data_IF_158895857274
#
_entry.id   IF_158895857274
#
_cell.length_a   1.000
_cell.length_b   1.000
_cell.length_c   1.000
_cell.angle_alpha   90.00
_cell.angle_beta   90.00
_cell.angle_gamma   90.00
#
_symmetry.space_group_name_H-M   'P 1'
#
loop_
_entity.id
_entity.type
_entity.pdbx_description
1 polymer ?
#
# COMPACT_ATOMS: atom_id res chain seq x y z
N UNK A 1 -24.22 13.19 -15.79
CA UNK A 1 -23.03 13.92 -15.54
C UNK A 1 -22.94 14.85 -14.43
N UNK A 2 -21.84 13.71 -13.74
CA UNK A 2 -21.31 14.10 -12.78
C UNK A 2 -20.88 15.60 -12.75
N UNK A 3 -21.05 16.43 -11.72
CA UNK A 3 -20.96 17.81 -11.62
C UNK A 3 -19.63 18.15 -11.43
N UNK A 4 -18.49 18.34 -12.06
CA UNK A 4 -17.02 18.88 -11.71
C UNK A 4 -17.09 19.61 -10.71
N UNK A 5 -16.81 19.07 -9.80
CA UNK A 5 -16.38 19.96 -8.25
C UNK A 5 -15.44 21.43 -8.95
N UNK A 6 -15.40 23.09 -8.55
CA UNK A 6 -14.61 23.76 -8.68
C UNK A 6 -13.33 23.36 -8.35
N UNK A 7 -12.50 23.16 -9.18
CA UNK A 7 -11.07 23.18 -9.12
C UNK A 7 -10.51 22.92 -7.52
N UNK A 8 -10.73 24.59 -7.14
CA UNK A 8 -9.88 24.52 -5.72
C UNK A 8 -10.78 23.93 -4.94
N UNK A 9 -11.96 23.12 -4.74
CA UNK A 9 -12.36 22.35 -3.83
C UNK A 9 -11.48 20.72 -3.97
N UNK A 10 -11.56 20.07 -4.78
CA UNK A 10 -11.15 19.34 -5.72
C UNK A 10 -9.51 19.21 -5.11
N UNK A 11 -8.92 19.98 -4.97
CA UNK A 11 -7.30 20.37 -4.62
C UNK A 11 -7.17 20.35 -3.11
N UNK A 12 -8.14 21.39 -2.72
CA UNK A 12 -8.65 20.77 -0.64
C UNK A 12 -8.86 19.76 -0.61
N UNK A 13 -9.95 18.94 -0.87
CA UNK A 13 -10.03 17.85 -0.74
C UNK A 13 -8.30 16.51 -0.67
N UNK A 14 -7.62 16.49 -1.82
CA UNK A 14 -6.75 16.02 -1.97
C UNK A 14 -5.71 16.10 -0.89
N UNK A 15 -5.87 17.35 -0.20
CA UNK A 15 -4.85 18.09 0.95
C UNK A 15 -5.16 16.82 2.02
N UNK A 16 -6.71 17.18 2.50
CA UNK A 16 -7.29 16.40 3.75
C UNK A 16 -7.19 15.04 3.48
N UNK A 17 -6.96 14.18 1.97
CA UNK A 17 -6.67 12.90 1.84
C UNK A 17 -5.27 12.92 2.12
N UNK A 18 -4.32 13.22 1.19
CA UNK A 18 -2.88 12.83 2.04
C UNK A 18 -2.58 13.11 3.01
N UNK A 19 -3.38 14.33 4.37
CA UNK A 19 -3.16 14.34 5.66
C UNK A 19 -3.88 12.81 6.34
N UNK A 20 -5.14 12.37 6.12
CA UNK A 20 -5.31 11.37 6.37
C UNK A 20 -4.91 9.89 6.06
N UNK A 21 -4.12 10.05 4.94
CA UNK A 21 -3.44 8.68 4.17
C UNK A 21 -2.11 8.67 5.00
N UNK A 22 -1.50 9.89 5.41
CA UNK A 22 -0.32 9.82 6.41
C UNK A 22 -0.82 9.24 8.07
N UNK A 23 -1.74 10.10 8.53
CA UNK A 23 -2.34 9.42 9.49
C UNK A 23 -2.26 8.15 9.53
N UNK A 24 -3.29 7.37 9.09
CA UNK A 24 -3.61 5.80 8.93
C UNK A 24 -2.25 4.91 8.57
N UNK A 25 -1.40 5.59 7.46
CA UNK A 25 -0.26 5.02 7.22
C UNK A 25 1.05 4.50 8.76
N UNK A 26 0.53 5.63 8.90
CA UNK A 26 1.67 6.01 10.45
C UNK A 26 0.62 5.10 11.43
N UNK A 27 -0.32 5.26 11.53
CA UNK A 27 -1.20 4.46 12.71
C UNK A 27 -0.99 2.91 12.63
N UNK A 28 -1.12 2.52 11.25
CA UNK A 28 -0.37 0.85 10.67
C UNK A 28 1.15 0.53 11.58
N UNK A 29 1.84 1.18 11.20
CA UNK A 29 3.76 0.72 11.27
C UNK A 29 3.84 1.76 12.81
N UNK A 30 3.01 2.06 13.50
CA UNK A 30 3.76 2.72 15.11
C UNK A 30 3.66 1.62 15.33
N UNK A 31 2.43 0.96 16.05
CA UNK A 31 2.53 -0.55 17.10
C UNK A 31 3.89 -1.27 17.00
N UNK A 32 4.46 -1.76 15.99
CA UNK A 32 5.47 -2.48 15.57
C UNK A 32 6.94 -1.77 16.62
N UNK A 33 7.29 -1.02 16.44
CA UNK A 33 8.09 -0.35 17.89
C UNK A 33 7.50 -0.61 18.66
N UNK A 34 6.12 -0.46 19.44
CA UNK A 34 5.83 -1.09 20.72
C UNK A 34 5.28 -2.31 21.52
N UNK A 35 5.79 -3.34 20.09
CA UNK A 35 5.50 -4.30 20.43
C UNK A 35 6.34 -5.45 21.48
N UNK A 36 7.84 -4.87 21.71
CA UNK A 36 8.59 -5.02 22.66
C UNK A 36 8.20 -4.72 24.15
N UNK A 37 7.70 -3.53 24.08
CA UNK A 37 7.14 -3.23 25.42
C UNK A 37 5.39 -3.76 25.95
N UNK A 38 5.28 -3.99 25.18
CA UNK A 38 3.27 -4.69 25.15
C UNK A 38 3.93 -5.70 25.72
N UNK A 39 4.78 -6.47 24.55
CA UNK A 39 4.71 -8.20 24.98
C UNK A 39 5.57 -8.27 26.73
N UNK A 40 6.22 -7.32 27.22
CA UNK A 40 6.94 -7.44 28.52
C UNK A 40 5.41 -6.65 29.70
N UNK A 41 4.97 -6.17 29.33
CA UNK A 41 3.57 -5.62 30.29
C UNK A 41 2.70 -7.18 30.41
N UNK A 42 2.10 -7.54 29.85
CA UNK A 42 1.51 -8.32 29.77
C UNK A 42 1.94 -9.71 29.36
N UNK A 43 3.35 -9.99 29.76
CA UNK A 43 4.04 -10.96 30.11
C UNK A 43 3.47 -12.04 28.57
N UNK A 44 3.31 -11.45 27.60
CA UNK A 44 2.77 -12.87 26.39
C UNK A 44 4.25 -12.73 25.70
N UNK A 45 4.72 -13.44 24.46
CA UNK A 45 6.09 -13.80 23.52
C UNK A 45 5.23 -12.55 22.50
N UNK A 46 6.58 -12.58 21.81
CA UNK A 46 6.39 -11.47 20.34
C UNK A 46 5.32 -11.97 19.80
N UNK A 47 5.82 -13.24 19.26
CA UNK A 47 4.50 -13.80 18.36
C UNK A 47 2.86 -13.64 18.62
N UNK A 48 2.76 -13.61 19.95
CA UNK A 48 1.38 -13.07 20.45
C UNK A 48 0.87 -12.01 20.04
N UNK A 49 1.96 -10.74 20.85
CA UNK A 49 1.67 -9.38 20.22
C UNK A 49 1.92 -9.19 19.17
N UNK A 50 2.49 -9.82 18.32
CA UNK A 50 2.71 -9.26 16.90
C UNK A 50 1.17 -9.26 15.90
N UNK A 51 0.08 -10.06 16.42
CA UNK A 51 -1.37 -10.15 16.66
C UNK A 51 -2.01 -8.56 16.38
N UNK A 52 -1.03 -7.94 17.52
CA UNK A 52 -1.60 -6.06 17.09
C UNK A 52 -1.20 -5.92 15.95
N UNK A 53 -0.02 -6.25 15.04
CA UNK A 53 0.08 -5.15 13.62
C UNK A 53 -1.13 -6.45 12.80
N UNK A 54 -0.48 -7.64 12.56
CA UNK A 54 -1.33 -8.77 12.10
C UNK A 54 -2.45 -8.47 11.60
N UNK A 55 -3.35 -8.86 12.79
CA UNK A 55 -4.35 -8.29 12.52
C UNK A 55 -5.11 -7.16 12.06
N UNK A 56 -4.51 -6.34 12.52
CA UNK A 56 -4.72 -4.71 11.54
C UNK A 56 -4.95 -4.92 10.04
N UNK A 57 -3.40 -4.94 9.55
CA UNK A 57 -2.89 -5.76 8.22
C UNK A 57 -4.18 -6.53 7.46
N UNK A 58 -4.24 -7.34 7.56
CA UNK A 58 -5.23 -8.18 7.60
C UNK A 58 -7.24 -8.00 7.30
N UNK A 59 -7.43 -6.93 8.64
CA UNK A 59 -8.55 -6.32 8.19
C UNK A 59 -8.62 -5.18 7.64
N UNK A 60 -7.37 -4.42 7.15
CA UNK A 60 -7.42 -3.27 6.56
C UNK A 60 -7.11 -3.50 4.96
N UNK A 61 -6.47 -4.81 4.63
CA UNK A 61 -6.39 -5.16 3.63
C UNK A 61 -8.02 -5.84 2.93
N UNK A 62 -9.01 -6.17 3.88
CA UNK A 62 -10.29 -7.06 3.52
C UNK A 62 -11.00 -5.54 3.62
N UNK A 63 -10.81 -4.82 4.25
CA UNK A 63 -11.53 -3.58 4.58
C UNK A 63 -11.51 -2.39 3.06
N UNK A 64 -10.42 -2.38 2.61
CA UNK A 64 -10.18 -1.72 1.26
C UNK A 64 -10.67 -2.14 0.49
N UNK A 65 -11.62 -3.27 0.09
CA UNK A 65 -12.08 -4.11 -1.23
C UNK A 65 -13.48 -3.86 -0.79
N UNK A 66 -14.06 -3.96 0.70
CA UNK A 66 -15.34 -4.22 0.99
C UNK A 66 -15.79 -2.55 1.31
N UNK A 67 -14.95 -1.07 1.58
CA UNK A 67 -15.19 -0.24 0.95
C UNK A 67 -15.05 -0.15 -0.10
N UNK A 68 -14.68 0.08 -0.93
CA UNK A 68 -14.35 -0.06 -2.77
C UNK A 68 -15.32 -0.25 -3.13
N UNK A 69 -16.27 -1.70 -2.96
CA UNK A 69 -17.90 -2.30 -3.13
C UNK A 69 -18.98 -1.01 -2.73
N UNK A 70 -18.41 -0.72 -1.59
CA UNK A 70 -19.59 0.26 -0.88
C UNK A 70 -19.57 1.47 -1.11
N UNK A 71 -18.11 2.02 -1.86
CA UNK A 71 -18.29 3.16 -2.85
C UNK A 71 -19.15 3.17 -3.60
N UNK A 72 -19.31 2.42 -4.69
CA UNK A 72 -20.26 2.24 -5.61
C UNK A 72 -21.80 2.13 -4.90
N UNK A 73 -22.38 1.67 -4.11
CA UNK A 73 -23.42 1.55 -3.46
C UNK A 73 -23.83 3.00 -2.34
N UNK A 74 -23.37 3.40 -2.18
CA UNK A 74 -23.46 4.24 -0.91
C UNK A 74 -22.43 5.98 -0.69
N UNK A 75 -22.97 6.87 -0.51
CA UNK A 75 -22.10 8.24 -0.77
C UNK A 75 -20.99 8.18 0.01
N UNK A 76 -20.20 8.36 -0.61
CA UNK A 76 -18.49 8.54 -0.29
C UNK A 76 -18.44 9.55 0.97
N UNK A 77 -19.53 10.48 1.08
CA UNK A 77 -19.18 11.60 2.60
C UNK A 77 -20.09 10.52 3.92
N UNK A 78 -20.41 9.72 3.66
CA UNK A 78 -21.24 8.76 4.05
C UNK A 78 -20.61 7.33 5.21
N UNK A 79 -19.56 7.04 3.84
CA UNK A 79 -18.69 6.02 4.10
C UNK A 79 -17.55 6.54 4.93
N UNK A 80 -16.75 7.69 4.50
CA UNK A 80 -15.65 8.51 5.22
C UNK A 80 -16.37 8.39 6.67
N UNK A 81 -17.10 9.01 7.38
CA UNK A 81 -17.61 9.25 8.12
C UNK A 81 -18.07 8.24 8.88
N UNK A 82 -18.28 7.27 8.31
CA UNK A 82 -18.28 5.78 9.49
C UNK A 82 -17.27 5.31 9.22
N UNK A 83 -16.24 5.05 8.45
CA UNK A 83 -14.84 4.87 8.48
C UNK A 83 -13.87 5.48 9.81
N UNK A 84 -13.88 6.85 9.61
CA UNK A 84 -13.48 7.80 10.57
C UNK A 84 -13.70 7.20 12.17
N UNK A 85 -15.14 7.53 12.11
CA UNK A 85 -15.65 6.87 13.46
C UNK A 85 -15.40 6.39 13.84
N UNK A 86 -15.55 4.61 13.37
CA UNK A 86 -15.29 3.65 13.73
C UNK A 86 -13.42 3.18 14.38
N UNK A 87 -12.72 4.06 13.29
CA UNK A 87 -11.22 4.25 13.90
C UNK A 87 -10.53 4.95 15.02
N UNK A 88 -11.72 6.03 14.97
CA UNK A 88 -11.74 6.82 16.14
C UNK A 88 -12.38 6.00 17.51
N UNK A 89 -13.15 5.10 17.56
CA UNK A 89 -14.01 4.30 18.56
C UNK A 89 -13.02 3.23 19.02
N UNK A 90 -12.14 2.38 17.61
CA UNK A 90 -11.03 1.81 17.99
C UNK A 90 -10.23 2.56 18.78
N UNK A 91 -9.69 3.92 18.69
CA UNK A 91 -8.66 4.12 18.91
C UNK A 91 -8.77 4.64 20.37
N UNK A 92 -10.55 4.77 21.07
CA UNK A 92 -10.28 5.07 22.48
C UNK A 92 -10.50 3.77 23.40
N UNK A 93 -11.11 2.61 22.57
CA UNK A 93 -11.09 1.69 23.20
C UNK A 93 -9.45 1.09 23.62
N UNK A 94 -8.09 1.57 22.55
CA UNK A 94 -7.22 1.13 22.81
C UNK A 94 -6.37 2.14 23.81
N UNK A 95 -6.75 3.16 23.45
CA UNK A 95 -6.22 4.36 24.44
C UNK A 95 -6.84 3.84 26.05
N UNK A 96 -7.64 3.13 26.16
CA UNK A 96 -8.45 2.83 27.42
C UNK A 96 -8.32 1.40 28.18
N UNK A 97 -7.14 0.71 26.89
CA UNK A 97 -6.88 -1.05 27.36
C UNK A 97 -6.12 -1.36 28.46
N UNK A 98 -6.91 -1.94 29.05
CA UNK A 98 -6.12 -2.66 30.38
C UNK A 98 -6.09 -4.01 30.17
N UNK A 99 -6.36 -4.62 29.11
CA UNK A 99 -5.85 -5.97 28.55
C UNK A 99 -5.31 -6.30 27.36
N UNK A 100 -4.48 -7.38 26.84
CA UNK A 100 -4.64 -7.43 25.66
C UNK A 100 -5.20 -7.55 24.22
N UNK A 101 -6.28 -8.41 25.20
CA UNK A 101 -7.50 -8.42 24.46
C UNK A 101 -8.46 -7.09 24.30
N UNK A 102 -8.67 -6.17 24.85
CA UNK A 102 -9.10 -4.80 24.70
C UNK A 102 -8.02 -4.30 24.15
N UNK A 103 -6.90 -4.26 23.67
CA UNK A 103 -6.21 -3.42 22.87
C UNK A 103 -5.93 -3.96 21.30
N UNK A 104 -6.23 -5.56 21.29
CA UNK A 104 -6.49 -6.19 20.20
C UNK A 104 -8.14 -5.59 19.37
N UNK A 105 -8.52 -5.64 20.21
CA UNK A 105 -9.97 -5.34 19.66
C UNK A 105 -10.00 -4.09 19.37
N UNK A 106 -9.52 -3.14 20.05
CA UNK A 106 -9.36 -1.46 19.49
C UNK A 106 -8.78 -1.23 18.34
N UNK A 107 -7.44 -2.31 18.11
CA UNK A 107 -6.69 -2.50 16.74
C UNK A 107 -7.36 -3.01 15.70
N UNK A 108 -8.52 -3.80 16.27
CA UNK A 108 -9.24 -4.50 14.95
C UNK A 108 -10.24 -3.45 14.30
N UNK A 109 -11.17 -2.97 15.45
CA UNK A 109 -11.90 -1.06 15.11
C UNK A 109 -11.00 -0.47 14.19
N UNK A 110 -10.00 -0.14 14.39
CA UNK A 110 -8.85 0.55 13.94
C UNK A 110 -8.75 0.66 12.42
N UNK A 111 -8.49 -0.78 12.53
CA UNK A 111 -8.44 -1.30 11.17
C UNK A 111 -9.43 -1.45 9.78
N UNK A 112 -10.70 -1.50 10.88
CA UNK A 112 -11.73 -1.80 10.06
C UNK A 112 -12.44 0.01 9.47
N UNK A 113 -12.51 0.81 10.70
CA UNK A 113 -11.94 1.94 10.23
C UNK A 113 -10.89 2.66 8.98
N UNK A 114 -10.05 2.68 9.18
CA UNK A 114 -9.13 2.96 8.42
C UNK A 114 -9.11 2.83 6.97
N UNK A 115 -9.40 0.86 6.80
CA UNK A 115 -9.53 0.79 5.18
C UNK A 115 -10.20 1.65 4.34
N UNK A 116 -11.19 2.69 5.25
CA UNK A 116 -11.91 3.58 3.84
C UNK A 116 -10.69 4.28 3.39
N UNK A 117 -10.29 5.13 3.93
CA UNK A 117 -8.80 5.70 3.54
C UNK A 117 -8.24 5.37 1.96
N UNK A 118 -7.30 3.74 1.69
CA UNK A 118 -6.66 3.38 0.64
C UNK A 118 -8.12 3.51 -0.34
N UNK A 119 -9.20 2.83 -0.01
CA UNK A 119 -10.07 2.78 -1.30
C UNK A 119 -10.48 4.42 -1.58
N UNK A 120 -10.84 5.63 -1.01
CA UNK A 120 -11.29 6.36 -1.29
C UNK A 120 -10.04 7.38 -1.66
N UNK A 121 -8.85 7.01 -1.67
CA UNK A 121 -7.58 7.32 -1.93
C UNK A 121 -7.40 7.06 -3.75
N UNK A 122 -7.61 5.75 -4.02
CA UNK A 122 -8.02 5.71 -5.29
C UNK A 122 -9.18 6.23 -6.01
N UNK A 123 -10.52 6.20 -5.34
CA UNK A 123 -11.54 6.94 -5.92
C UNK A 123 -11.87 8.52 -6.19
N UNK A 124 -11.49 9.32 -5.21
CA UNK A 124 -11.33 10.90 -5.45
C UNK A 124 -11.17 10.75 -6.45
N UNK A 125 -9.53 10.82 -6.90
CA UNK A 125 -8.67 10.93 -8.29
C UNK A 125 -9.67 10.81 -9.09
N UNK A 126 -10.03 10.13 -9.20
CA UNK A 126 -11.21 9.25 -10.53
C UNK A 126 -12.05 9.74 -10.63
N UNK A 127 -13.28 10.08 -9.93
CA UNK A 127 -14.25 11.20 -9.69
C UNK A 127 -14.14 12.27 -9.99
N UNK A 128 -13.66 13.00 -9.47
CA UNK A 128 -13.10 14.32 -9.06
C UNK A 128 -12.31 15.45 -10.00
N UNK A 129 -11.85 14.90 -10.28
CA UNK A 129 -10.46 15.38 -11.35
C UNK A 129 -10.70 14.84 -12.78
N UNK A 130 -10.33 15.83 -13.65
CA UNK A 130 -10.20 15.24 -15.32
C UNK A 130 -8.98 14.16 -15.34
N UNK A 131 -9.01 13.60 -16.14
CA UNK A 131 -7.84 12.46 -17.04
C UNK A 131 -6.76 13.03 -17.14
N UNK A 132 -6.31 14.18 -17.02
CA UNK A 132 -5.21 15.11 -17.68
C UNK A 132 -4.66 15.32 -16.28
N UNK A 133 -5.39 15.17 -15.01
CA UNK A 133 -4.76 15.56 -13.83
C UNK A 133 -4.59 14.37 -12.47
N UNK A 134 -5.24 13.25 -13.06
CA UNK A 134 -5.85 12.20 -12.31
C UNK A 134 -3.67 11.56 -11.88
N UNK A 135 -3.36 12.47 -12.82
CA UNK A 135 -1.77 11.11 -12.02
C UNK A 135 -1.33 12.60 -10.94
N UNK A 136 -1.26 13.70 -11.19
CA UNK A 136 -1.07 14.11 -10.42
C UNK A 136 -1.92 14.59 -8.66
N UNK A 137 -2.70 14.00 -8.51
CA UNK A 137 -3.89 13.59 -7.70
C UNK A 137 -3.42 12.65 -7.00
N UNK A 138 -3.05 11.35 -7.85
CA UNK A 138 -2.64 9.88 -7.29
C UNK A 138 -1.11 10.53 -6.67
N UNK A 139 -0.28 11.02 -7.20
CA UNK A 139 1.03 11.50 -6.72
C UNK A 139 0.95 12.17 -5.39
N UNK A 140 -0.33 13.00 -4.78
CA UNK A 140 -0.50 13.52 -3.70
C UNK A 140 -0.74 12.29 -2.34
N UNK A 141 -1.47 11.06 -3.09
CA UNK A 141 -1.73 10.15 -2.21
C UNK A 141 -0.61 9.24 -2.07
N UNK A 142 0.00 8.87 -3.00
CA UNK A 142 1.95 8.82 -3.17
C UNK A 142 2.61 9.34 -1.68
N UNK A 143 2.63 10.64 -1.69
CA UNK A 143 3.26 10.97 -1.13
C UNK A 143 2.75 10.95 0.78
N UNK A 144 1.55 11.15 0.76
CA UNK A 144 1.12 10.70 2.09
C UNK A 144 1.33 9.12 2.64
N UNK A 145 1.13 8.47 1.78
CA UNK A 145 1.47 7.15 1.79
C UNK A 145 3.22 6.90 2.56
N UNK A 146 4.22 7.84 1.68
CA UNK A 146 5.42 8.05 1.91
C UNK A 146 5.67 8.68 3.54
N UNK A 147 4.68 9.79 3.85
CA UNK A 147 5.34 10.14 5.19
C UNK A 147 4.48 9.40 6.35
N UNK A 148 3.35 9.14 6.07
CA UNK A 148 2.75 8.01 7.04
C UNK A 148 3.88 6.41 7.70
N UNK A 149 4.45 6.16 6.50
CA UNK A 149 5.77 5.23 6.40
C UNK A 149 6.93 5.54 7.35
N UNK A 150 7.23 6.84 6.65
CA UNK A 150 8.97 7.58 7.13
C UNK A 150 8.22 8.12 9.04
N UNK A 151 7.15 8.61 9.46
CA UNK A 151 6.96 9.60 10.71
C UNK A 151 6.67 9.06 11.44
N UNK A 152 5.72 7.10 11.55
CA UNK A 152 5.59 6.62 12.31
C UNK A 152 6.31 6.44 12.78
N UNK A 153 7.36 5.10 12.59
CA UNK A 153 8.30 5.01 13.61
C UNK A 153 8.79 5.68 14.22
N UNK A 154 9.07 7.26 14.24
CA UNK A 154 9.77 8.52 14.52
C UNK A 154 8.82 8.72 15.76
N UNK A 155 7.49 8.56 15.32
CA UNK A 155 7.12 9.37 16.30
C UNK A 155 6.61 8.18 17.56
N UNK A 156 6.48 6.70 16.96
CA UNK A 156 6.35 5.94 17.87
C UNK A 156 7.42 6.10 19.24
N UNK A 157 8.41 5.66 18.37
CA UNK A 157 9.82 6.09 19.37
C UNK A 157 10.08 7.46 20.30
N UNK A 158 9.47 8.46 19.90
CA UNK A 158 8.97 9.56 21.02
C UNK A 158 8.35 8.96 21.80
N UNK A 159 6.98 9.12 21.72
CA UNK A 159 5.80 8.41 22.34
C UNK A 159 6.09 7.33 23.45
N UNK A 160 6.97 6.53 22.86
CA UNK A 160 7.02 5.27 23.87
C UNK A 160 8.61 5.67 24.96
N UNK A 161 9.38 6.70 24.60
CA UNK A 161 10.25 7.02 25.13
C UNK A 161 10.21 7.69 26.45
N UNK A 162 8.96 8.58 26.23
CA UNK A 162 8.27 10.17 26.96
C UNK A 162 7.40 9.35 27.94
N UNK A 163 6.26 8.73 26.98
CA UNK A 163 5.09 8.67 27.33
C UNK A 163 4.87 6.69 27.64
N UNK A 164 3.89 6.20 27.86
CA UNK A 164 3.15 4.96 27.18
C UNK A 164 2.69 4.94 26.23
N UNK A 165 2.77 3.65 26.07
CA UNK A 165 2.62 3.16 24.40
C UNK A 165 1.13 3.22 23.80
N UNK A 166 0.37 3.45 24.67
CA UNK A 166 -1.16 3.15 24.71
C UNK A 166 -1.60 4.97 24.06
N UNK A 167 -0.87 5.79 24.58
CA UNK A 167 -0.49 7.10 23.67
C UNK A 167 -0.54 6.77 22.22
N UNK A 168 0.39 5.90 21.64
CA UNK A 168 0.00 5.35 19.95
C UNK A 168 -1.76 6.23 19.46
N UNK A 169 -2.59 5.07 20.43
CA UNK A 169 -4.05 5.56 19.98
C UNK A 169 -4.69 6.76 19.85
N UNK A 170 -4.09 7.87 20.62
CA UNK A 170 -4.69 8.90 20.53
C UNK A 170 -3.83 9.71 20.11
N UNK A 171 -2.57 9.35 19.15
CA UNK A 171 -2.66 9.90 17.87
C UNK A 171 -2.97 9.81 16.83
N UNK A 172 -3.70 8.43 16.74
CA UNK A 172 -4.92 8.32 16.06
C UNK A 172 -5.69 9.19 15.91
N UNK A 173 -6.35 9.77 17.11
CA UNK A 173 -7.26 10.61 17.21
C UNK A 173 -7.57 12.02 16.56
N UNK A 174 -6.20 11.88 16.02
CA UNK A 174 -6.31 13.23 14.95
C UNK A 174 -6.90 12.99 13.58
N UNK A 175 -7.16 12.44 13.29
CA UNK A 175 -7.59 12.41 12.01
C UNK A 175 -9.28 12.31 11.88
N UNK A 176 -9.70 12.38 13.31
CA UNK A 176 -11.28 13.59 13.14
C UNK A 176 -11.51 14.43 13.04
N UNK A 177 -9.61 15.34 13.05
CA UNK A 177 -9.75 16.91 12.36
C UNK A 177 -9.93 16.83 11.14
N UNK A 178 -9.99 15.85 10.36
CA UNK A 178 -10.58 15.67 8.79
C UNK A 178 -11.64 15.56 8.85
N UNK A 179 -12.74 14.84 9.32
CA UNK A 179 -14.32 14.87 9.30
C UNK A 179 -15.10 16.07 8.75
N UNK A 180 -14.42 17.85 9.60
CA UNK A 180 -15.68 18.41 9.40
C UNK A 180 -15.20 18.85 7.30
N UNK A 181 -13.97 18.48 7.05
CA UNK A 181 -13.19 18.99 5.99
C UNK A 181 -13.70 17.82 4.99
N UNK A 182 -13.90 16.51 5.32
CA UNK A 182 -14.45 15.69 4.18
C UNK A 182 -15.80 15.85 3.99
N UNK A 183 -16.84 16.36 4.94
CA UNK A 183 -18.10 16.60 5.08
C UNK A 183 -18.29 17.97 4.05
N UNK A 184 -17.58 19.16 4.55
CA UNK A 184 -17.56 19.97 3.56
C UNK A 184 -17.39 19.89 1.63
N UNK A 185 -16.46 18.89 1.72
CA UNK A 185 -15.89 19.10 0.41
C UNK A 185 -16.14 17.70 -0.87
N UNK A 186 -16.88 16.93 0.08
CA UNK A 186 -17.30 15.64 -0.71
C UNK A 186 -18.53 16.17 -0.98
N UNK A 187 -19.22 16.50 -2.23
CA UNK A 187 -20.69 16.22 -2.58
C UNK A 187 -21.61 15.47 -2.24
N UNK A 188 -22.79 15.81 -2.43
CA UNK A 188 -24.13 14.61 -1.73
C UNK A 188 -23.81 13.83 -3.54
N UNK A 189 -23.31 13.24 -3.87
CA UNK A 189 -23.31 12.73 -5.08
C UNK A 189 -24.24 11.20 -4.92
N UNK A 190 -24.85 11.03 -5.47
CA UNK A 190 -25.77 9.68 -5.81
C UNK A 190 -24.91 8.42 -5.98
N UNK A 191 -25.31 7.31 -5.69
CA UNK A 191 -24.63 6.00 -5.63
C UNK A 191 -24.74 5.97 -7.23
N UNK A 192 -23.82 4.84 -7.66
CA UNK A 192 -23.96 4.77 -9.13
C UNK A 192 -24.28 3.11 -9.38
N UNK A 193 -24.91 2.73 -8.01
CA UNK A 193 -25.30 1.17 -7.98
C UNK A 193 -26.48 0.89 -7.41
N UNK A 194 -27.29 0.31 -7.51
CA UNK A 194 -28.44 -0.14 -6.71
C UNK A 194 -28.32 -1.44 -6.41
N UNK A 195 -27.29 -2.51 -6.78
CA UNK A 195 -27.34 -4.07 -6.58
C UNK A 195 -27.24 -4.17 -5.36
N UNK A 196 -27.46 -5.30 -4.63
CA UNK A 196 -27.52 -5.91 -3.04
C UNK A 196 -26.06 -6.08 -3.10
N UNK A 197 -25.59 -6.07 -1.79
CA UNK A 197 -24.03 -6.78 -1.16
C UNK A 197 -24.33 -7.76 -0.88
N UNK A 198 -23.44 -8.78 -1.28
CA UNK A 198 -23.23 -9.93 -1.51
C UNK A 198 -22.43 -10.36 -0.28
N UNK A 199 -22.62 -10.61 0.98
CA UNK A 199 -21.97 -11.13 2.61
C UNK A 199 -21.40 -11.91 2.44
N UNK A 200 -22.01 -12.99 1.71
CA UNK A 200 -21.37 -14.46 1.94
C UNK A 200 -19.92 -13.97 1.11
N UNK A 201 -20.16 -13.75 -0.15
CA UNK A 201 -18.77 -13.69 -1.15
C UNK A 201 -17.85 -13.02 -0.50
N UNK A 202 -18.19 -11.66 0.15
CA UNK A 202 -17.10 -10.82 0.85
C UNK A 202 -16.57 -11.57 2.04
N UNK A 203 -17.38 -11.92 3.35
CA UNK A 203 -17.06 -12.94 3.62
C UNK A 203 -15.76 -14.14 3.75
N UNK A 204 -16.13 -15.36 2.49
CA UNK A 204 -15.48 -15.83 1.98
C UNK A 204 -13.96 -15.06 1.39
N UNK A 205 -14.46 -14.31 0.97
CA UNK A 205 -12.89 -13.36 0.56
C UNK A 205 -12.03 -13.28 1.43
N UNK A 206 -12.85 -12.55 2.47
CA UNK A 206 -12.62 -12.21 3.75
C UNK A 206 -11.59 -12.84 4.88
N UNK A 207 -12.29 -14.47 4.77
CA UNK A 207 -11.27 -15.42 5.28
C UNK A 207 -10.38 -16.18 4.16
N UNK A 208 -10.90 -16.14 2.93
CA UNK A 208 -9.28 -16.30 2.26
C UNK A 208 -8.07 -15.52 2.31
N UNK A 209 -8.35 -14.46 2.17
CA UNK A 209 -7.29 -13.23 2.37
C UNK A 209 -6.61 -14.02 4.05
N UNK A 210 -7.57 -13.67 5.10
CA UNK A 210 -6.59 -14.06 6.71
C UNK A 210 -5.96 -15.31 6.75
N UNK A 211 -6.69 -16.35 6.12
CA UNK A 211 -5.58 -17.85 5.47
C UNK A 211 -4.47 -17.67 4.92
N UNK A 212 -4.71 -16.82 3.85
CA UNK A 212 -3.58 -16.76 3.37
C UNK A 212 -2.43 -15.63 4.01
N UNK A 213 -2.58 -14.94 4.59
CA UNK A 213 -1.75 -13.91 5.38
C UNK A 213 -1.17 -14.83 6.36
N UNK A 214 -1.81 -15.65 7.02
CA UNK A 214 -1.92 -16.52 8.49
C UNK A 214 -0.77 -17.53 8.23
N UNK A 215 -0.77 -18.35 6.90
CA UNK A 215 -0.20 -19.32 6.24
C UNK A 215 1.08 -18.90 5.94
N UNK A 216 1.93 -17.67 5.70
CA UNK A 216 3.41 -17.30 5.47
C UNK A 216 3.81 -17.47 7.30
N UNK A 217 3.19 -17.51 8.34
CA UNK A 217 4.12 -17.66 9.21
C UNK A 217 3.50 -18.85 10.27
N UNK A 218 2.66 -19.82 9.88
CA UNK A 218 2.31 -20.68 10.59
C UNK A 218 1.80 -21.73 10.15
N UNK A 219 2.36 -22.31 8.99
CA UNK A 219 2.47 -23.10 8.32
C UNK A 219 1.72 -23.10 6.57
N UNK A 220 1.97 -24.49 6.69
CA UNK A 220 1.30 -25.10 4.82
C UNK A 220 -0.23 -25.29 4.90
N UNK A 221 -0.80 -25.81 6.31
CA UNK A 221 -2.30 -26.34 6.92
C UNK A 221 -3.04 -24.91 6.33
N UNK A 222 -3.10 -24.50 6.33
CA UNK A 222 -3.81 -22.70 6.75
C UNK A 222 -3.35 -22.36 5.05
N UNK A 223 -2.41 -22.68 4.11
CA UNK A 223 -2.17 -22.40 2.89
C UNK A 223 -3.43 -23.29 2.26
N UNK A 224 -3.63 -24.82 1.94
CA UNK A 224 -4.55 -25.13 1.96
C UNK A 224 -5.76 -24.91 2.35
N UNK A 225 -6.60 -24.11 3.16
CA UNK A 225 -7.46 -23.59 4.03
C UNK A 225 -7.76 -22.46 3.14
N UNK A 226 -6.96 -21.59 2.85
CA UNK A 226 -6.72 -20.76 1.67
C UNK A 226 -7.31 -21.16 0.36
N UNK A 227 -6.57 -22.18 -0.20
CA UNK A 227 -6.88 -22.36 -1.29
C UNK A 227 -8.37 -23.04 -1.15
N UNK A 228 -8.85 -24.00 -0.68
CA UNK A 228 -10.05 -24.40 -0.06
C UNK A 228 -11.13 -23.42 -0.50
N UNK A 229 -11.02 -22.44 0.81
CA UNK A 229 -12.18 -21.47 0.32
C UNK A 229 -11.69 -20.41 -0.18
N UNK A 230 -10.79 -20.16 -1.14
CA UNK A 230 -10.92 -19.38 -2.51
C UNK A 230 -11.64 -20.37 -3.32
N UNK A 231 -11.75 -21.57 -3.61
CA UNK A 231 -12.30 -22.56 -4.32
C UNK A 231 -13.80 -21.83 -4.13
N UNK A 232 -14.38 -22.41 -2.74
CA UNK A 232 -15.89 -21.85 -2.42
C UNK A 232 -16.10 -20.59 -3.02
N UNK A 233 -14.99 -19.52 -3.11
CA UNK A 233 -15.58 -18.30 -3.44
C UNK A 233 -15.41 -18.04 -5.18
N UNK A 234 -15.12 -18.84 -5.27
CA UNK A 234 -14.90 -18.94 -7.15
C UNK A 234 -16.45 -19.84 -7.65
N UNK A 235 -16.50 -20.58 -6.70
CA UNK A 235 -18.03 -20.75 -7.05
C UNK A 235 -19.14 -20.03 -6.69
N UNK A 236 -19.30 -19.35 -5.23
CA UNK A 236 -19.95 -18.11 -5.25
C UNK A 236 -20.04 -17.02 -6.25
N UNK A 237 -18.81 -16.48 -6.47
CA UNK A 237 -18.75 -15.42 -8.07
C UNK A 237 -19.38 -15.93 -9.16
N UNK A 238 -19.35 -16.99 -9.33
CA UNK A 238 -20.28 -17.88 -10.38
C UNK A 238 -21.68 -17.76 -10.57
N UNK A 239 -22.24 -18.01 -9.15
CA UNK A 239 -23.45 -18.33 -8.86
C UNK A 239 -24.28 -17.44 -8.52
N UNK A 240 -23.57 -16.82 -7.76
CA UNK A 240 -24.86 -15.23 -7.46
C UNK A 240 -25.15 -14.62 -8.35
N UNK A 241 -26.60 -14.17 -8.54
CA UNK A 241 -26.62 -13.45 -9.32
C UNK A 241 -26.70 -11.69 -9.03
N UNK A 242 -25.61 -11.34 -7.98
CA UNK A 242 -25.40 -10.32 -7.86
C UNK A 242 -23.97 -10.52 -6.84
N UNK A 243 -22.55 -10.92 -7.40
CA UNK A 243 -21.16 -11.46 -6.99
C UNK A 243 -20.74 -10.15 -6.56
N UNK A 244 -19.90 -10.45 -5.54
CA UNK A 244 -19.17 -9.11 -4.57
C UNK A 244 -18.37 -8.83 -5.54
N UNK A 245 -17.29 -9.81 -5.98
CA UNK A 245 -16.87 -9.37 -7.35
C UNK A 245 -17.34 -9.92 -8.58
N UNK A 246 -17.30 -9.04 -9.92
CA UNK A 246 -17.98 -9.58 -10.98
C UNK A 246 -16.78 -10.22 -11.52
N UNK A 247 -17.47 -11.75 -11.74
CA UNK A 247 -16.30 -12.31 -12.65
C UNK A 247 -15.66 -11.91 -14.38
N UNK A 248 -16.55 -11.07 -14.78
CA UNK A 248 -16.46 -10.07 -16.22
C UNK A 248 -14.99 -8.92 -15.95
N UNK A 249 -14.62 -8.61 -14.46
CA UNK A 249 -13.85 -7.90 -14.41
C UNK A 249 -11.76 -8.62 -14.80
N UNK A 250 -12.46 -9.50 -14.62
CA UNK A 250 -11.35 -10.74 -14.70
C UNK A 250 -10.97 -11.07 -16.26
N UNK A 251 -11.94 -11.48 -17.08
CA UNK A 251 -11.77 -11.33 -18.17
C UNK A 251 -11.10 -9.83 -19.14
N UNK A 252 -10.77 -9.01 -17.90
CA UNK A 252 -10.26 -8.02 -19.10
C UNK A 252 -8.71 -8.09 -18.50
N UNK A 253 -8.29 -8.92 -19.46
CA UNK A 253 -6.79 -9.06 -19.37
C UNK A 253 -5.99 -8.34 -18.50
N UNK A 254 -6.35 -6.97 -19.05
CA UNK A 254 -5.36 -5.53 -18.96
C UNK A 254 -5.15 -5.42 -17.66
N UNK A 255 -6.65 -5.23 -16.82
CA UNK A 255 -7.17 -5.02 -15.85
C UNK A 255 -6.01 -6.36 -14.51
N UNK A 256 -6.15 -7.59 -15.22
CA UNK A 256 -5.78 -8.67 -14.42
C UNK A 256 -4.53 -8.34 -14.30
N UNK A 257 -3.28 -8.63 -15.43
CA UNK A 257 -2.40 -8.23 -15.80
C UNK A 257 -1.74 -6.92 -14.53
N UNK A 258 -2.78 -6.20 -14.66
CA UNK A 258 -2.39 -4.69 -13.34
C UNK A 258 -2.62 -5.08 -11.99
N UNK A 259 -3.32 -5.92 -11.82
CA UNK A 259 -3.30 -6.31 -10.61
C UNK A 259 -2.28 -7.35 -10.13
N UNK A 260 -1.75 -7.84 -10.38
CA UNK A 260 -0.52 -9.11 -10.49
C UNK A 260 0.71 -7.74 -10.88
N UNK A 261 0.79 -6.90 -11.61
CA UNK A 261 1.68 -6.38 -11.42
C UNK A 261 1.84 -5.20 -10.20
N UNK A 262 0.65 -4.83 -9.65
CA UNK A 262 0.62 -3.86 -8.15
C UNK A 262 0.97 -5.11 -7.38
N UNK A 263 0.49 -6.06 -7.33
CA UNK A 263 0.93 -7.39 -5.96
C UNK A 263 2.36 -7.56 -6.45
N UNK A 264 3.44 -7.60 -7.40
CA UNK A 264 4.52 -7.83 -7.09
C UNK A 264 5.37 -6.23 -7.04
N UNK A 265 4.81 -5.42 -7.31
CA UNK A 265 5.37 -3.80 -7.23
C UNK A 265 5.62 -3.78 -5.58
N UNK A 266 4.56 -3.60 -5.05
CA UNK A 266 4.24 -3.87 -3.97
C UNK A 266 4.95 -4.80 -2.77
N UNK A 267 5.22 -5.97 -3.02
CA UNK A 267 5.94 -7.05 -2.63
C UNK A 267 7.17 -6.50 -2.37
N UNK A 268 7.82 -5.96 -3.47
CA UNK A 268 9.33 -6.19 -4.58
C UNK A 268 9.55 -4.26 -3.38
N UNK A 269 9.02 -3.52 -3.45
CA UNK A 269 9.19 -2.07 -2.37
C UNK A 269 8.81 -2.36 -1.29
N UNK A 270 8.11 -3.38 -0.67
CA UNK A 270 8.27 -3.86 0.90
C UNK A 270 9.66 -3.97 1.28
N UNK A 271 10.68 -4.13 0.73
CA UNK A 271 11.93 -4.53 1.00
C UNK A 271 12.19 -3.18 1.76
N UNK A 272 12.02 -1.92 0.86
CA UNK A 272 12.68 -0.73 1.15
C UNK A 272 12.57 -0.36 2.80
N UNK A 273 11.19 -0.87 3.18
CA UNK A 273 10.90 -0.58 4.58
C UNK A 273 11.14 -1.86 5.74
N UNK A 274 11.40 -2.80 5.03
CA UNK A 274 11.83 -3.93 5.83
C UNK A 274 13.22 -4.27 5.90
N UNK A 275 13.33 -4.48 5.03
CA UNK A 275 14.80 -4.93 4.61
C UNK A 275 16.16 -3.90 5.04
N UNK A 276 15.80 -2.90 4.87
CA UNK A 276 16.61 -1.32 4.97
C UNK A 276 17.25 -0.99 6.47
N UNK A 277 15.76 -1.19 7.04
CA UNK A 277 16.08 -1.10 8.59
C UNK A 277 16.88 -2.27 9.17
N UNK A 278 16.99 -3.41 9.00
CA UNK A 278 17.40 -4.91 9.26
C UNK A 278 18.82 -4.93 8.79
N UNK A 279 19.19 -4.06 7.85
CA UNK A 279 20.03 -4.10 7.19
C UNK A 279 21.07 -3.25 7.90
N UNK A 280 20.83 -2.27 8.38
CA UNK A 280 21.28 -1.05 9.04
C UNK A 280 21.48 -1.43 10.68
N UNK A 281 20.23 -2.60 10.91
CA UNK A 281 20.91 -2.91 12.67
C UNK A 281 21.50 -3.95 12.44
N UNK A 282 21.80 -5.16 11.49
CA UNK A 282 22.17 -6.52 11.49
C UNK A 282 24.22 -6.18 11.05
N UNK A 283 24.16 -5.63 10.42
CA UNK A 283 25.41 -4.96 9.05
C UNK A 283 26.38 -4.00 9.81
N UNK A 284 25.02 -2.79 10.00
CA UNK A 284 26.19 -1.81 10.34
C UNK A 284 25.85 -1.01 11.82
N UNK A 285 25.08 -2.44 12.57
CA UNK A 285 25.09 -2.53 14.26
C UNK A 285 24.64 -0.81 14.56
N UNK A 286 23.70 -0.27 13.54
CA UNK A 286 23.48 1.34 13.90
C UNK A 286 22.13 1.28 15.50
N UNK A 287 22.58 1.62 16.08
CA UNK A 287 21.47 2.41 17.48
C UNK A 287 20.08 2.75 16.60
N UNK A 288 18.68 2.30 17.18
CA UNK A 288 17.47 2.26 16.42
C UNK A 288 16.99 4.17 15.79
N UNK A 289 17.77 4.99 16.99
CA UNK A 289 17.62 6.50 16.42
C UNK A 289 18.19 7.24 14.93
N UNK A 290 19.49 6.13 15.06
CA UNK A 290 20.52 6.76 13.41
C UNK A 290 19.68 6.04 12.32
N UNK A 291 19.10 5.17 12.65
CA UNK A 291 18.50 3.89 11.51
C UNK A 291 17.30 5.03 11.18
N UNK A 292 16.43 5.49 12.48
CA UNK A 292 15.28 6.66 11.51
C UNK A 292 15.56 7.63 10.81
N UNK A 293 17.21 8.00 11.13
CA UNK A 293 17.44 9.62 10.59
C UNK A 293 18.17 9.54 9.45
N UNK A 294 18.87 8.04 8.92
CA UNK A 294 19.16 7.57 7.76
C UNK A 294 17.83 7.20 6.63
N UNK A 295 16.77 7.11 7.06
CA UNK A 295 15.41 6.64 6.51
C UNK A 295 14.83 8.06 5.70
N UNK A 296 14.82 9.12 6.73
CA UNK A 296 14.42 10.63 6.55
C UNK A 296 14.18 10.99 5.47
N UNK A 297 15.64 11.08 4.65
CA UNK A 297 15.94 11.57 3.49
C UNK A 297 15.30 10.95 2.01
N UNK A 298 14.94 9.42 2.36
CA UNK A 298 14.43 8.90 1.62
C UNK A 298 12.83 9.14 1.28
N UNK A 299 12.06 9.26 2.52
CA UNK A 299 10.92 9.52 2.56
C UNK A 299 11.04 11.29 1.91
N UNK A 300 11.80 11.90 2.52
CA UNK A 300 11.43 13.68 1.85
C UNK A 300 11.37 13.48 0.88
N UNK A 301 12.17 12.88 0.07
CA UNK A 301 12.71 12.85 -1.39
C UNK A 301 11.56 12.26 -1.91
N UNK A 302 10.86 11.54 -1.91
CA UNK A 302 9.42 10.57 -2.32
C UNK A 302 8.59 11.26 -1.93
N UNK A 303 8.18 12.15 -1.13
CA UNK A 303 7.00 13.32 -0.80
C UNK A 303 7.33 14.66 -1.92
N UNK A 304 8.83 14.84 -1.98
CA UNK A 304 8.77 16.24 -2.75
C UNK A 304 8.65 15.89 -4.37
N UNK A 305 9.20 14.83 -4.86
CA UNK A 305 9.01 14.19 -6.22
C UNK A 305 7.62 13.39 -6.56
N UNK A 306 6.78 12.97 -5.30
CA UNK A 306 5.65 12.38 -5.51
C UNK A 306 4.37 13.12 -6.43
N UNK A 307 4.12 14.20 -6.32
CA UNK A 307 3.18 15.40 -6.88
C UNK A 307 4.24 15.52 -8.44
N UNK A 308 5.64 15.67 -8.63
CA UNK A 308 6.24 15.64 -9.38
C UNK A 308 5.83 14.52 -10.83
N UNK A 309 6.57 13.43 -10.25
CA UNK A 309 6.10 12.14 -10.73
C UNK A 309 4.56 11.92 -11.12
N UNK A 310 3.50 12.37 -10.36
CA UNK A 310 2.17 12.27 -11.60
C UNK A 310 1.92 13.35 -11.97
N UNK A 311 2.35 14.87 -12.05
CA UNK A 311 2.23 16.01 -13.48
C UNK A 311 3.40 15.32 -14.34
N UNK A 312 4.61 14.47 -13.91
CA UNK A 312 4.95 14.05 -15.30
C UNK A 312 4.32 12.96 -15.91
N UNK A 313 3.65 12.16 -15.13
CA UNK A 313 2.48 11.06 -15.65
C UNK A 313 1.30 11.40 -16.53
N UNK A 314 0.62 12.79 -16.11
CA UNK A 314 -0.05 13.44 -16.96
C UNK A 314 0.36 14.07 -18.29
N UNK A 315 1.29 14.67 -18.35
CA UNK A 315 2.32 15.30 -19.28
C UNK A 315 2.31 14.40 -20.45
N UNK A 316 3.69 13.02 -19.46
CA UNK A 316 4.43 12.37 -20.94
C UNK A 316 3.69 10.99 -21.24
N UNK A 317 2.83 10.43 -20.07
CA UNK A 317 2.07 9.86 -20.05
C UNK A 317 2.96 8.19 -18.87
N UNK A 318 2.10 7.37 -18.28
CA UNK A 318 1.87 6.47 -17.47
C UNK A 318 3.69 5.77 -17.78
N UNK A 319 3.24 5.11 -18.61
CA UNK A 319 4.63 4.25 -19.75
C UNK A 319 6.14 5.28 -18.99
N UNK A 320 6.52 5.98 -19.72
CA UNK A 320 7.00 7.08 -19.38
C UNK A 320 7.73 7.12 -17.91
N UNK A 321 6.49 7.42 -17.29
CA UNK A 321 6.83 7.47 -15.37
C UNK A 321 7.46 5.80 -15.00
N UNK A 322 6.68 4.73 -15.26
CA UNK A 322 7.22 3.57 -15.07
C UNK A 322 8.23 3.51 -15.37
N UNK A 323 9.04 3.62 -16.74
CA UNK A 323 10.39 3.35 -16.76
C UNK A 323 11.39 3.94 -16.30
N UNK A 324 11.46 5.17 -15.97
CA UNK A 324 12.00 5.98 -14.79
C UNK A 324 11.88 4.99 -13.84
N UNK A 325 10.85 5.16 -13.01
CA UNK A 325 10.68 4.36 -11.90
C UNK A 325 11.12 2.75 -11.67
N UNK A 326 11.03 2.20 -13.01
CA UNK A 326 11.80 1.01 -12.88
C UNK A 326 13.04 0.91 -12.88
N UNK A 327 14.03 2.02 -13.66
CA UNK A 327 15.04 2.12 -13.77
C UNK A 327 15.73 2.87 -12.42
N UNK A 328 15.04 3.83 -11.58
CA UNK A 328 15.65 4.11 -10.06
C UNK A 328 15.44 2.74 -8.92
N UNK A 329 14.84 1.89 -9.31
CA UNK A 329 14.59 0.90 -8.59
C UNK A 329 15.50 -0.19 -8.91
N UNK A 330 15.78 -0.77 -9.80
CA UNK A 330 16.90 -1.44 -10.66
C UNK A 330 17.81 -0.58 -10.11
N UNK A 331 18.75 0.37 -10.19
CA UNK A 331 19.67 0.78 -9.57
C UNK A 331 19.67 0.80 -8.00
N UNK A 332 18.40 1.26 -7.57
CA UNK A 332 19.10 1.41 -6.15
C UNK A 332 19.06 -0.23 -5.64
N UNK A 333 18.41 -1.43 -6.30
CA UNK A 333 18.17 -2.81 -5.66
C UNK A 333 19.70 -3.64 -6.25
N UNK A 334 20.06 -2.48 -7.59
CA UNK A 334 22.04 -3.13 -7.87
C UNK A 334 22.74 -2.59 -6.58
N UNK A 335 22.31 -1.40 -6.33
CA UNK A 335 23.84 -0.58 -5.23
C UNK A 335 23.43 -1.58 -4.51
N UNK A 336 22.26 -1.83 -3.57
CA UNK A 336 22.11 -2.22 -2.10
C UNK A 336 22.65 -3.68 -2.39
N UNK A 337 22.90 -4.30 -3.27
CA UNK A 337 22.93 -5.51 -3.38
C UNK A 337 24.96 -5.90 -3.21
N UNK A 338 25.09 -4.82 -4.33
CA UNK A 338 26.91 -4.71 -4.14
C UNK A 338 27.49 -3.79 -3.10
N UNK A 339 26.84 -2.88 -2.95
CA UNK A 339 27.19 -1.80 -1.58
C UNK A 339 26.56 -2.25 -0.23
N UNK A 340 26.42 -3.16 0.15
CA UNK A 340 25.47 -3.82 1.93
C UNK A 340 26.43 -3.70 2.49
N UNK A 341 27.69 -3.64 2.51
CA UNK A 341 28.64 -3.59 3.55
C UNK A 341 29.38 -2.01 3.90
N UNK A 342 28.94 -0.88 3.12
CA UNK A 342 29.22 0.70 2.79
C UNK A 342 28.90 1.35 4.24
N UNK A 343 28.77 2.61 4.44
CA UNK A 343 28.95 3.21 4.95
C UNK A 343 26.66 3.82 5.25
N UNK A 344 26.45 3.94 5.88
CA UNK A 344 24.79 4.07 6.43
C UNK A 344 24.50 5.32 5.49
N UNK A 345 25.64 6.24 5.42
CA UNK A 345 25.05 7.30 4.65
C UNK A 345 24.95 7.21 2.94
N UNK A 346 25.56 6.18 2.59
CA UNK A 346 25.37 5.75 1.02
C UNK A 346 24.38 4.68 0.99
N UNK A 347 23.64 3.95 1.84
CA UNK A 347 22.98 3.07 2.61
C UNK A 347 21.16 4.33 2.51
N UNK A 348 21.56 5.16 2.72
CA UNK A 348 20.56 6.24 2.39
C UNK A 348 20.31 6.95 1.50
N UNK A 349 21.34 7.40 0.67
CA UNK A 349 21.34 7.42 -0.62
C UNK A 349 20.70 6.98 -1.70
N UNK A 350 21.23 5.61 -1.85
CA UNK A 350 20.39 4.08 -2.61
C UNK A 350 19.26 4.35 -1.89
N UNK A 351 18.76 4.37 -0.81
CA UNK A 351 17.21 4.52 -0.56
C UNK A 351 16.61 5.59 -1.33
N UNK A 352 16.93 6.79 -0.91
CA UNK A 352 16.36 8.28 -1.58
C UNK A 352 15.92 7.95 -3.54
N UNK A 353 16.73 6.83 -4.13
CA UNK A 353 16.73 6.40 -5.47
C UNK A 353 15.02 5.45 -5.50
N UNK A 354 15.26 4.29 -4.21
CA UNK A 354 13.97 3.46 -4.57
C UNK A 354 12.78 4.37 -4.51
N UNK A 355 12.95 5.03 -2.65
CA UNK A 355 11.30 5.37 -2.87
C UNK A 355 11.36 6.59 -3.78
N UNK A 356 11.69 7.32 -4.64
CA UNK A 356 11.57 8.01 -5.07
C UNK A 356 11.10 6.89 -6.30
N UNK A 357 11.58 5.77 -6.84
CA UNK A 357 11.00 4.97 -8.38
C UNK A 357 10.23 4.08 -7.79
N UNK A 358 9.80 4.10 -6.18
CA UNK A 358 8.42 3.44 -5.82
C UNK A 358 7.19 4.20 -5.77
N UNK A 359 7.65 5.60 -5.56
CA UNK A 359 6.29 6.31 -5.66
C UNK A 359 6.11 6.46 -6.78
N UNK A 360 7.32 6.72 -8.21
CA UNK A 360 6.82 6.96 -9.35
C UNK A 360 5.66 5.28 -10.01
N UNK A 361 6.43 4.13 -9.60
CA UNK A 361 5.75 3.20 -10.51
C UNK A 361 4.63 3.02 -9.96
N UNK A 362 4.00 3.33 -8.23
CA UNK A 362 2.76 3.25 -7.70
C UNK A 362 1.77 4.03 -8.55
N UNK A 363 2.03 5.38 -8.53
CA UNK A 363 1.75 6.52 -9.74
C UNK A 363 1.12 5.67 -11.10
N UNK A 364 2.01 5.26 -11.50
CA UNK A 364 1.98 5.04 -12.83
C UNK A 364 1.01 3.86 -13.33
N UNK A 365 1.32 2.70 -12.42
CA UNK A 365 0.23 1.74 -12.40
C UNK A 365 -1.50 1.57 -11.86
N UNK A 366 -1.29 2.49 -10.55
CA UNK A 366 -2.77 3.07 -10.21
C UNK A 366 -3.72 3.79 -11.43
N UNK A 367 -2.99 4.71 -12.27
CA UNK A 367 -3.46 5.45 -13.38
C UNK A 367 -3.58 4.45 -14.37
N UNK A 368 -2.71 3.83 -15.26
CA UNK A 368 -2.31 2.82 -16.04
C UNK A 368 -3.90 2.26 -15.98
N UNK A 369 -4.31 1.15 -14.49
CA UNK A 369 -4.77 0.01 -14.33
C UNK A 369 -6.54 1.06 -14.21
N UNK A 370 -6.43 2.29 -13.42
CA UNK A 370 -8.10 2.59 -13.25
C UNK A 370 -8.14 2.86 -14.58
N UNK A 371 -7.61 3.25 -16.07
CA UNK A 371 -8.34 3.50 -16.91
C UNK A 371 -8.84 2.42 -17.89
N UNK A 372 -8.31 1.08 -17.35
CA UNK A 372 -9.01 -0.29 -17.59
C UNK A 372 -10.69 -0.42 -17.34
N UNK A 373 -10.86 0.27 -16.14
CA UNK A 373 -12.01 0.00 -15.22
C UNK A 373 -13.16 0.86 -16.07
N UNK A 374 -14.33 -0.23 -16.22
CA UNK A 374 -15.26 0.58 -16.34
C UNK A 374 -16.55 1.62 -15.03
N UNK A 375 -17.01 2.76 -15.65
CA UNK A 375 -17.28 3.90 -14.28
C UNK A 375 -18.23 3.28 -13.26
N UNK A 376 -18.84 2.04 -13.65
CA UNK A 376 -20.15 1.57 -12.53
C UNK A 376 -18.78 0.41 -11.66
N UNK A 377 -17.69 -0.43 -12.00
CA UNK A 377 -16.87 -0.72 -11.60
C UNK A 377 -15.81 -0.49 -10.78
N UNK A 378 -15.19 0.96 -11.01
CA UNK A 378 -14.35 1.95 -10.36
C UNK A 378 -14.13 1.41 -9.07
N UNK A 379 -15.12 1.33 -8.35
CA UNK A 379 -14.68 1.47 -6.76
C UNK A 379 -14.07 -0.15 -6.56
N UNK A 380 -14.55 -0.94 -6.64
CA UNK A 380 -14.75 -2.45 -6.55
C UNK A 380 -13.29 -2.57 -6.96
N UNK A 381 -12.87 -2.35 -8.11
CA UNK A 381 -11.41 -2.94 -9.06
C UNK A 381 -10.36 -1.86 -8.44
N UNK A 382 -10.58 -0.33 -8.31
CA UNK A 382 -9.55 0.05 -7.23
C UNK A 382 -9.48 -0.47 -5.63
N UNK A 383 -10.17 -0.97 -5.01
CA UNK A 383 -10.46 -1.97 -4.17
C UNK A 383 -9.83 -3.21 -3.94
N UNK A 384 -9.79 -3.77 -4.95
CA UNK A 384 -9.45 -4.45 -5.30
C UNK A 384 -7.65 -4.50 -5.68
N UNK A 385 -7.10 -3.75 -6.13
CA UNK A 385 -6.25 -3.19 -6.69
C UNK A 385 -5.21 -2.70 -5.01
N UNK A 386 -6.03 -1.82 -4.13
CA UNK A 386 -5.42 -2.00 -2.91
C UNK A 386 -5.54 -3.20 -1.83
N UNK A 387 -6.24 -4.16 -2.08
CA UNK A 387 -6.23 -5.58 -1.42
C UNK A 387 -4.57 -6.54 -2.19
N UNK A 388 -4.51 -6.21 -3.21
CA UNK A 388 -3.66 -6.83 -4.25
C UNK A 388 -2.06 -6.56 -3.46
N UNK A 389 -2.76 -5.00 -3.36
CA UNK A 389 -0.96 -4.55 -3.04
C UNK A 389 -0.41 -4.67 -1.47
N UNK A 390 -1.39 -4.39 -0.69
CA UNK A 390 -1.69 -5.34 0.96
C UNK A 390 -1.18 -6.75 0.74
N UNK A 391 -1.87 -7.45 0.76
CA UNK A 391 -1.58 -8.88 0.46
C UNK A 391 -0.20 -9.16 -0.09
N UNK A 392 0.58 -8.46 -1.87
CA UNK A 392 1.66 -8.65 -1.88
C UNK A 392 2.70 -8.53 -0.50
N UNK A 393 2.41 -6.97 -0.04
CA UNK A 393 3.08 -6.95 1.40
C UNK A 393 3.40 -7.91 2.38
N UNK A 394 2.57 -8.39 2.68
CA UNK A 394 2.37 -9.32 3.77
C UNK A 394 2.77 -10.16 3.11
N UNK A 395 2.52 -11.10 2.41
CA UNK A 395 4.12 -11.91 1.74
C UNK A 395 4.77 -11.91 1.76
N UNK A 396 5.33 -10.59 1.24
CA UNK A 396 6.72 -10.49 0.99
C UNK A 396 7.49 -10.50 2.28
N UNK A 397 7.15 -9.54 3.51
CA UNK A 397 7.38 -8.96 4.36
C UNK A 397 7.92 -10.48 5.27
N UNK A 398 6.83 -11.66 5.27
CA UNK A 398 7.20 -12.65 5.74
C UNK A 398 8.06 -13.63 5.05
N UNK A 399 8.23 -13.52 3.57
CA UNK A 399 9.38 -14.15 3.15
C UNK A 399 10.84 -13.32 3.37
N UNK A 400 10.88 -12.01 3.44
CA UNK A 400 11.87 -11.30 3.98
C UNK A 400 12.41 -11.95 5.18
N UNK A 401 12.02 -11.95 6.26
CA UNK A 401 11.72 -12.20 7.63
C UNK A 401 12.52 -13.67 7.36
N UNK A 402 11.68 -14.69 6.76
CA UNK A 402 12.05 -16.11 7.00
C UNK A 402 13.26 -16.08 6.03
N UNK A 403 13.67 -15.61 4.96
CA UNK A 403 15.13 -15.39 4.26
C UNK A 403 16.40 -14.96 4.91
N UNK A 404 15.81 -13.99 5.69
CA UNK A 404 17.04 -13.00 6.32
C UNK A 404 17.23 -14.64 7.95
N UNK A 405 16.31 -15.29 8.43
CA UNK A 405 16.07 -15.87 9.48
C UNK A 405 17.18 -17.13 9.27
N UNK A 406 17.00 -17.61 7.92
CA UNK A 406 17.80 -19.03 7.22
C UNK A 406 18.81 -18.71 6.68
N UNK A 407 19.87 -17.39 6.53
CA UNK A 407 20.51 -17.14 5.56
C UNK A 407 22.00 -16.71 7.20
N UNK A 408 21.44 -16.79 8.00
CA UNK A 408 22.38 -17.08 9.32
C UNK A 408 23.27 -17.88 9.28
N UNK A 409 23.64 -19.22 8.82
CA UNK A 409 23.94 -20.25 8.55
C UNK A 409 24.89 -20.16 7.03
N UNK A 410 26.36 -19.82 6.87
CA UNK A 410 27.01 -20.20 6.00
C UNK A 410 26.65 -19.99 4.47
N UNK A 411 26.42 -18.82 4.26
CA UNK A 411 25.38 -18.72 2.41
C UNK A 411 26.49 -18.41 1.64
N UNK A 412 27.10 -18.70 1.05
CA UNK A 412 28.00 -18.73 -0.61
C UNK A 412 27.20 -16.90 -1.50
N UNK A 413 27.32 -15.95 -1.52
CA UNK A 413 27.45 -14.65 -2.16
C UNK A 413 27.04 -15.21 -3.68
N UNK A 414 25.96 -14.50 -4.16
CA UNK A 414 25.45 -14.34 -5.53
C UNK A 414 26.11 -13.83 -6.52
N UNK A 415 26.25 -12.60 -5.46
CA UNK A 415 26.86 -11.03 -6.79
C UNK A 415 28.63 -11.26 -6.27
N UNK A 416 28.94 -11.40 -7.28
CA UNK A 416 30.84 -11.63 -7.67
C UNK A 416 31.18 -10.44 -7.11
N UNK A 417 30.87 -9.09 -6.80
CA UNK A 417 31.30 -7.76 -6.30
C UNK A 417 31.23 -7.84 -4.88
N UNK A 418 30.17 -8.51 -4.21
CA UNK A 418 30.24 -8.97 -2.62
C UNK A 418 30.46 -10.07 -2.22
N UNK A 419 31.77 -10.43 -1.89
CA UNK A 419 31.95 -11.70 -1.79
C UNK A 419 31.97 -12.11 -0.52
N UNK A 420 32.10 -11.57 0.44
CA UNK A 420 32.48 -11.62 2.03
C UNK A 420 32.22 -10.79 2.94
N UNK A 421 32.09 -11.09 4.39
CA UNK A 421 30.67 -10.58 5.29
C UNK A 421 29.65 -10.44 6.16
N UNK A 422 29.02 -10.27 6.67
CA UNK A 422 27.79 -10.16 7.80
C UNK A 422 26.59 -10.02 6.22
N UNK A 423 26.57 -9.39 5.69
CA UNK A 423 25.41 -8.79 4.60
C UNK A 423 24.97 -9.56 3.40
N UNK A 424 25.94 -10.73 3.56
CA UNK A 424 25.54 -11.77 2.44
C UNK A 424 24.11 -12.06 2.15
N UNK A 425 22.91 -12.23 2.94
CA UNK A 425 22.14 -12.97 3.02
C UNK A 425 21.36 -11.16 2.65
N UNK A 426 21.44 -10.08 3.10
CA UNK A 426 20.71 -9.09 2.39
C UNK A 426 21.31 -8.62 1.02
N UNK A 427 22.66 -9.04 0.58
CA UNK A 427 22.95 -9.08 -1.28
C UNK A 427 22.48 -9.77 -1.80
N UNK A 428 22.08 -10.93 -1.30
CA UNK A 428 21.70 -12.21 -2.31
C UNK A 428 20.16 -11.90 -2.72
N UNK A 429 19.55 -11.26 -1.30
CA UNK A 429 17.82 -11.15 -1.50
C UNK A 429 17.99 -9.67 -2.68
N UNK A 430 18.90 -8.57 -2.20
CA UNK A 430 18.59 -7.45 -3.17
C UNK A 430 18.52 -7.50 -4.84
N UNK A 431 19.91 -9.09 -5.00
CA UNK A 431 20.00 -9.61 -5.97
C UNK A 431 18.67 -10.08 -6.41
N UNK A 432 17.93 -11.01 -5.73
CA UNK A 432 16.73 -11.63 -6.50
C UNK A 432 15.77 -10.28 -6.66
N UNK A 433 15.82 -9.62 -6.13
CA UNK A 433 15.08 -8.38 -5.88
C UNK A 433 15.12 -7.20 -7.51
N UNK A 434 16.98 -7.62 -7.85
CA UNK A 434 16.95 -7.25 -9.31
C UNK A 434 15.99 -7.72 -10.01
N UNK A 435 16.36 -9.33 -10.19
CA UNK A 435 15.51 -9.92 -11.37
C UNK A 435 14.02 -10.06 -11.24
N UNK A 436 13.30 -9.71 -10.14
CA UNK A 436 12.15 -9.34 -9.86
C UNK A 436 11.16 -8.18 -10.47
N UNK A 437 12.40 -6.97 -10.29
CA UNK A 437 12.00 -6.06 -10.82
C UNK A 437 11.83 -5.91 -12.74
N UNK A 438 12.73 -7.18 -12.95
CA UNK A 438 13.15 -6.65 -14.60
C UNK A 438 12.58 -7.72 -14.98
N UNK A 439 11.80 -8.49 -14.60
CA UNK A 439 10.07 -9.16 -14.76
C UNK A 439 9.16 -8.28 -14.36
N UNK A 440 8.79 -7.26 -13.73
CA UNK A 440 8.16 -5.93 -13.76
C UNK A 440 8.11 -5.19 -14.78
N UNK A 441 9.25 -4.90 -15.36
CA UNK A 441 9.43 -3.96 -16.05
C UNK A 441 8.66 -4.87 -17.59
N UNK A 442 9.11 -5.51 -17.55
CA UNK A 442 8.89 -6.72 -18.90
C UNK A 442 7.04 -6.82 -19.15
N UNK A 443 6.81 -7.41 -17.46
CA UNK A 443 5.11 -7.47 -17.75
C UNK A 443 4.74 -6.18 -17.71
N UNK A 444 5.44 -5.03 -17.60
CA UNK A 444 4.43 -3.62 -17.68
C UNK A 444 4.75 -3.23 -19.13
N UNK A 445 5.99 -3.43 -19.93
CA UNK A 445 6.17 -3.12 -21.65
C UNK A 445 4.93 -3.97 -22.03
N UNK A 446 5.19 -5.30 -21.47
CA UNK A 446 3.51 -5.91 -22.39
C UNK A 446 2.23 -5.46 -21.90
N UNK A 447 2.45 -4.95 -20.79
CA UNK A 447 0.87 -4.74 -20.86
C UNK A 447 0.32 -3.41 -21.45
N UNK A 448 1.15 -2.68 -20.95
CA UNK A 448 0.58 -1.13 -21.26
C UNK A 448 1.46 -0.27 -22.20
N UNK A 449 2.71 -0.91 -22.02
CA UNK A 449 4.38 -0.40 -22.96
C UNK A 449 4.25 -0.17 -24.66
N UNK A 450 2.91 -1.55 -25.46
CA UNK A 450 2.63 -0.86 -26.38
C UNK A 450 1.46 0.11 -27.32
N UNK A 451 0.77 0.59 -26.59
CA UNK A 451 -0.17 1.33 -26.52
C UNK A 451 0.27 2.84 -27.17
N UNK A 452 1.48 3.19 -27.50
CA UNK A 452 1.73 4.50 -28.00
C UNK A 452 2.10 4.79 -29.41
N UNK A 453 1.51 3.70 -30.12
CA UNK A 453 2.19 3.23 -31.93
C UNK A 453 0.68 3.27 -32.43
N UNK A 454 -0.53 3.29 -31.63
CA UNK A 454 -1.36 2.98 -32.46
C UNK A 454 -2.31 4.90 -32.29
N UNK A 455 -2.40 5.52 -32.13
CA UNK A 455 -2.86 7.07 -31.78
C UNK A 455 -2.36 7.62 -32.58
N UNK A 456 -0.98 7.65 -32.74
CA UNK A 456 -0.51 8.41 -33.91
C UNK A 456 -0.85 8.24 -35.37
N UNK A 457 -1.28 7.28 -35.74
CA UNK A 457 -1.71 6.48 -36.94
C UNK A 457 -3.00 6.48 -37.67
N UNK A 458 -3.96 7.18 -36.90
CA UNK A 458 -5.30 7.49 -37.13
C UNK A 458 -5.91 9.16 -36.80
N UNK A 459 -5.05 10.31 -37.28
CA UNK A 459 -5.37 11.37 -37.33
C UNK A 459 -4.82 11.64 -38.72
N UNK A 460 -6.37 11.72 -39.73
CA UNK A 460 -6.29 12.06 -41.04
C UNK A 460 -5.92 13.57 -40.68
N UNK A 461 -4.75 13.47 -41.88
CA UNK A 461 -4.39 15.13 -42.16
C UNK A 461 -5.80 15.80 -42.65
N UNK A 462 -6.54 16.58 -41.98
CA UNK A 462 -7.14 17.51 -42.31
C UNK A 462 -6.51 18.98 -42.36
N UNK A 463 -5.77 19.08 -43.56
CA UNK A 463 -5.20 20.28 -43.93
C UNK A 463 -4.58 20.24 -45.20
N UNK A 464 -5.85 19.98 -45.81
CA UNK A 464 -5.57 20.18 -47.33
C UNK A 464 -7.05 20.75 -48.22
N UNK A 465 -7.54 21.50 -47.69
CA UNK A 465 -8.53 22.61 -48.63
C UNK A 465 -8.92 23.72 -48.25
N UNK A 466 -7.94 24.62 -48.00
CA UNK A 466 -8.35 25.91 -48.07
C UNK A 466 -7.43 27.00 -48.86
#
# INVERSE_FOLDING_TARGET
MATKAPLQTADKLMRVLMFTMTLSMMSGVMFNIALPKISKEFALTIAQVSWLSSAYIMIYAIGAVTYGKLADRYRLKDLVTFGLLLFALGSLIGLTSHTFGMALVGRCLQAAGAAVIPAIAMIIPLRYFAPERRGAALGMTAVGLAFGNALGPVIAALIISTLHWRWLFAVSLVVLVALPFYRKYLGNEQPVSSSKFDWIGGGLLGITIALLLLSVTNGFLLLLGAMFVLGLFMVRIRTAGEPFIAPKLFQNRKYTLGLTLSFLISGSCCSLYVLSPLLLTDVQQLPSVWIGFALVPAAAASALFGRRGGKLADAKGNSYVAYIASSLLLACFLLLATFTGSSPLLIAVFLVLGNVGQSFIVIAVNNSVSRTLPADQVGVGMGMLSMANFIGQGIAIGLYSKAVDLGSASMTSWNPLFSHGSGIIFSNIYAVLVGSQLIILGLYYVSFGRQKRRVTATQPSILSNI
#
